data_IF_256110308183
#
_entry.id   IF_256110308183
#
_cell.length_a   1.000
_cell.length_b   1.000
_cell.length_c   1.000
_cell.angle_alpha   90.00
_cell.angle_beta   90.00
_cell.angle_gamma   90.00
#
_symmetry.space_group_name_H-M   'P 1'
#
loop_
_entity.id
_entity.type
_entity.pdbx_description
1 polymer ?
#
# COMPACT_ATOMS: atom_id res chain seq x y z
N UNK A 1 -1.88 5.76 -10.06
CA UNK A 1 -3.54 5.32 -10.09
C UNK A 1 -3.70 3.93 -9.91
N UNK A 2 -4.30 3.55 -8.73
CA UNK A 2 -4.41 1.91 -9.32
C UNK A 2 -6.03 1.05 -9.47
N UNK A 3 -5.92 0.11 -10.26
CA UNK A 3 -7.17 -0.22 -10.43
C UNK A 3 -7.24 -1.76 -9.94
N UNK A 4 -8.53 -1.84 -9.56
CA UNK A 4 -8.86 -3.31 -9.06
C UNK A 4 -9.86 -3.72 -10.61
N UNK A 5 -9.87 -5.04 -10.53
CA UNK A 5 -10.91 -5.50 -11.13
C UNK A 5 -12.24 -5.84 -10.42
N UNK A 6 -13.51 -5.20 -11.42
CA UNK A 6 -14.68 -5.58 -10.60
C UNK A 6 -15.52 -6.92 -10.54
N UNK A 7 -16.28 -7.36 -10.47
CA UNK A 7 -17.07 -8.31 -10.57
C UNK A 7 -17.23 -8.81 -11.90
N UNK A 8 -17.39 -7.59 -12.71
CA UNK A 8 -17.88 -7.63 -14.40
C UNK A 8 -16.48 -7.76 -14.94
N UNK A 9 -15.20 -7.45 -14.26
CA UNK A 9 -14.07 -7.31 -15.12
C UNK A 9 -13.82 -9.26 -14.96
N UNK A 10 -14.06 -9.28 -13.89
CA UNK A 10 -13.89 -11.19 -12.95
C UNK A 10 -14.87 -12.23 -13.94
N UNK A 11 -15.97 -11.69 -14.65
CA UNK A 11 -17.46 -12.39 -15.36
C UNK A 11 -16.70 -12.09 -16.29
N UNK A 12 -15.78 -11.59 -17.48
CA UNK A 12 -15.81 -11.19 -18.54
C UNK A 12 -14.15 -12.21 -19.07
N UNK A 13 -13.41 -12.26 -18.16
CA UNK A 13 -12.43 -13.33 -18.02
C UNK A 13 -12.68 -15.02 -17.86
N UNK A 14 -13.94 -15.38 -16.88
CA UNK A 14 -14.62 -16.74 -17.11
C UNK A 14 -15.47 -16.83 -18.16
N UNK A 15 -16.25 -15.76 -19.34
CA UNK A 15 -16.99 -15.96 -20.08
C UNK A 15 -16.38 -15.29 -21.07
N UNK A 16 -15.52 -15.66 -22.00
CA UNK A 16 -15.20 -14.55 -23.25
C UNK A 16 -15.83 -14.20 -24.19
N UNK A 17 -17.20 -14.33 -24.05
CA UNK A 17 -18.31 -13.78 -24.68
C UNK A 17 -19.24 -12.99 -24.44
N UNK A 18 -18.55 -12.76 -22.93
CA UNK A 18 -19.51 -11.72 -21.80
C UNK A 18 -19.61 -9.95 -22.21
N UNK A 19 -17.86 -10.05 -23.08
CA UNK A 19 -17.47 -8.42 -22.89
C UNK A 19 -16.44 -8.41 -24.27
N UNK A 20 -17.14 -7.72 -25.36
CA UNK A 20 -16.27 -7.59 -26.18
C UNK A 20 -15.11 -7.11 -26.47
N UNK A 21 -13.55 -7.72 -25.84
CA UNK A 21 -12.20 -7.23 -25.21
C UNK A 21 -11.27 -8.01 -26.12
N UNK A 22 -10.55 -6.61 -26.33
CA UNK A 22 -9.04 -7.32 -27.44
C UNK A 22 -8.39 -8.44 -26.61
N UNK A 23 -7.58 -9.01 -27.18
CA UNK A 23 -6.28 -9.69 -26.73
C UNK A 23 -5.47 -9.25 -25.80
N UNK A 24 -5.26 -8.10 -26.10
CA UNK A 24 -4.46 -7.08 -24.98
C UNK A 24 -4.89 -6.53 -24.11
N UNK A 25 -6.33 -6.00 -24.22
CA UNK A 25 -7.07 -5.58 -23.23
C UNK A 25 -6.82 -6.88 -22.34
N UNK A 26 -7.05 -8.11 -22.57
CA UNK A 26 -7.57 -8.99 -21.95
C UNK A 26 -6.21 -9.18 -20.78
N UNK A 27 -5.29 -9.45 -21.18
CA UNK A 27 -3.61 -9.75 -20.75
C UNK A 27 -3.59 -8.26 -19.99
N UNK A 28 -3.90 -7.07 -20.22
CA UNK A 28 -3.77 -6.30 -18.78
C UNK A 28 -4.98 -6.27 -17.92
N UNK A 29 -6.12 -6.97 -18.32
CA UNK A 29 -6.73 -7.43 -17.52
C UNK A 29 -6.95 -8.20 -16.12
N UNK A 30 -6.07 -9.27 -16.99
CA UNK A 30 -5.06 -10.06 -15.91
C UNK A 30 -4.18 -9.81 -15.01
N UNK A 31 -3.20 -8.82 -14.83
CA UNK A 31 -2.61 -7.89 -14.18
C UNK A 31 -3.14 -7.09 -13.52
N UNK A 32 -4.08 -6.20 -13.62
CA UNK A 32 -4.91 -5.51 -12.97
C UNK A 32 -5.64 -6.39 -11.55
N UNK A 33 -4.95 -6.42 -10.68
CA UNK A 33 -5.04 -7.17 -9.93
C UNK A 33 -5.17 -6.16 -8.22
N UNK A 34 -4.88 -4.94 -8.68
CA UNK A 34 -5.37 -4.10 -7.86
C UNK A 34 -3.83 -3.90 -6.45
N UNK A 35 -2.75 -4.46 -7.05
CA UNK A 35 -1.63 -4.37 -6.25
C UNK A 35 -0.35 -3.37 -7.18
N UNK A 36 -0.53 -3.72 -8.40
CA UNK A 36 -0.12 -3.06 -9.45
C UNK A 36 -0.11 -1.32 -10.06
N UNK A 37 0.32 -0.71 -10.09
CA UNK A 37 0.20 0.76 -10.26
C UNK A 37 0.14 0.57 -12.11
N UNK A 38 -0.88 1.17 -12.65
CA UNK A 38 -0.90 1.61 -14.45
C UNK A 38 0.26 1.94 -14.94
N UNK A 39 0.98 3.03 -14.08
CA UNK A 39 2.25 2.55 -15.29
C UNK A 39 3.26 1.30 -15.21
N UNK A 40 2.75 0.20 -13.76
CA UNK A 40 3.77 -0.91 -13.96
C UNK A 40 2.84 -1.80 -14.84
N UNK A 41 1.44 -1.91 -15.09
CA UNK A 41 1.04 -2.36 -15.97
C UNK A 41 1.18 -2.18 -17.70
N UNK A 42 1.21 -0.81 -17.68
CA UNK A 42 1.09 -0.46 -19.29
C UNK A 42 3.28 -0.80 -19.58
N UNK A 43 3.94 -0.71 -18.36
CA UNK A 43 5.23 -1.23 -19.09
C UNK A 43 5.07 -2.78 -19.17
N UNK A 44 4.79 -3.46 -18.14
CA UNK A 44 4.78 -5.08 -18.31
C UNK A 44 3.65 -5.67 -19.63
N UNK A 45 3.11 -4.84 -20.09
CA UNK A 45 2.11 -5.16 -21.14
C UNK A 45 2.55 -4.02 -22.77
N UNK A 46 3.38 -3.34 -22.70
CA UNK A 46 4.06 -3.10 -23.88
C UNK A 46 4.23 -3.89 -25.43
N UNK A 47 5.28 -4.78 -24.43
CA UNK A 47 5.33 -5.95 -25.19
C UNK A 47 4.19 -7.01 -26.20
N UNK A 48 2.98 -6.40 -25.62
CA UNK A 48 1.68 -7.21 -25.54
C UNK A 48 0.79 -5.98 -26.95
N UNK A 49 1.58 -4.52 -26.63
CA UNK A 49 0.85 -3.89 -27.37
C UNK A 49 -0.26 -2.81 -26.57
N UNK A 50 -0.61 -3.10 -25.46
CA UNK A 50 -1.31 -2.21 -24.80
C UNK A 50 -0.89 -0.81 -24.46
N UNK A 51 -2.03 -0.12 -24.62
CA UNK A 51 -1.98 1.33 -24.45
C UNK A 51 -2.08 1.83 -23.09
N UNK A 52 -2.18 3.38 -23.02
CA UNK A 52 -3.39 3.58 -21.80
C UNK A 52 -4.79 3.74 -22.49
N UNK A 53 -5.14 4.50 -23.89
CA UNK A 53 -6.54 4.23 -24.18
C UNK A 53 -7.02 2.51 -24.09
N UNK A 54 -6.53 1.36 -24.27
CA UNK A 54 -7.10 0.40 -23.45
C UNK A 54 -7.39 0.25 -22.10
N UNK A 55 -6.70 0.97 -21.25
CA UNK A 55 -6.83 1.06 -19.99
C UNK A 55 -8.11 1.94 -19.42
N UNK A 56 -7.85 3.10 -20.40
CA UNK A 56 -9.34 4.08 -19.93
C UNK A 56 -10.43 3.36 -20.87
N UNK A 57 -10.52 2.65 -21.77
CA UNK A 57 -11.79 1.91 -22.21
C UNK A 57 -12.26 0.35 -21.29
N UNK A 58 -11.09 -0.03 -20.66
CA UNK A 58 -11.71 -1.18 -19.51
C UNK A 58 -12.04 -0.41 -18.35
N UNK A 59 -11.98 0.82 -17.75
CA UNK A 59 -12.74 1.78 -17.07
C UNK A 59 -14.41 1.93 -17.31
N UNK A 60 -14.15 3.05 -18.75
CA UNK A 60 -15.65 2.99 -19.63
C UNK A 60 -16.16 2.08 -19.55
N UNK A 61 -15.81 0.64 -19.47
CA UNK A 61 -16.68 -0.56 -19.99
C UNK A 61 -16.50 -1.10 -18.39
N UNK A 62 -16.36 -0.41 -17.13
CA UNK A 62 -16.80 -0.86 -15.81
C UNK A 62 -15.82 -2.11 -15.70
N UNK A 63 -14.77 -2.86 -16.14
CA UNK A 63 -14.22 -4.01 -15.79
C UNK A 63 -13.05 -3.97 -14.66
N UNK A 64 -13.07 -2.43 -15.11
CA UNK A 64 -11.74 -2.24 -13.55
C UNK A 64 -12.16 -0.75 -12.86
N UNK A 65 -11.77 -0.76 -11.96
CA UNK A 65 -12.68 0.72 -10.99
C UNK A 65 -11.57 1.11 -10.86
N UNK A 66 -11.09 2.03 -10.48
CA UNK A 66 -10.46 2.87 -9.49
C UNK A 66 -10.06 2.79 -8.00
N UNK A 67 -9.33 2.05 -7.19
CA UNK A 67 -9.30 2.15 -5.65
C UNK A 67 -9.36 3.92 -5.03
N UNK A 68 -10.31 3.91 -4.17
CA UNK A 68 -10.55 5.49 -3.51
C UNK A 68 -9.29 5.35 -2.11
N UNK A 69 -8.48 5.72 -2.98
CA UNK A 69 -6.77 5.49 -2.01
C UNK A 69 -6.15 5.51 -2.53
N UNK A 70 -5.97 6.29 -4.00
CA UNK A 70 -5.09 6.63 -5.07
C UNK A 70 -4.81 7.40 -6.03
N UNK A 71 -5.95 8.05 -5.14
CA UNK A 71 -5.54 10.11 -5.83
C UNK A 71 -4.33 10.60 -5.19
N UNK A 72 -3.49 11.06 -6.51
CA UNK A 72 -2.87 11.78 -5.94
C UNK A 72 -3.55 12.96 -6.66
N UNK A 73 -3.99 13.16 -5.27
CA UNK A 73 -4.61 14.78 -5.36
C UNK A 73 -3.61 15.62 -5.92
N UNK A 74 -3.34 16.10 -7.09
CA UNK A 74 -2.73 17.22 -7.30
C UNK A 74 -4.21 18.25 -7.81
N UNK A 75 -3.73 19.83 -7.11
CA UNK A 75 -4.42 20.85 -7.05
C UNK A 75 -4.55 21.22 -5.85
N UNK A 76 -4.97 22.94 -5.02
CA UNK A 76 -4.61 23.72 -5.52
C UNK A 76 -3.75 24.22 -4.10
N UNK A 77 -2.85 25.49 -3.78
CA UNK A 77 -2.95 26.23 -2.22
C UNK A 77 -3.98 26.87 -2.13
N UNK A 78 -4.81 26.50 -1.23
CA UNK A 78 -5.93 27.44 -0.78
C UNK A 78 -5.83 27.04 0.64
N UNK A 79 -5.20 28.28 1.31
CA UNK A 79 -5.83 28.90 2.97
C UNK A 79 -6.90 28.42 2.96
N UNK A 80 -6.70 27.74 4.72
CA UNK A 80 -8.48 27.54 5.35
C UNK A 80 -8.14 26.54 6.33
N UNK A 81 -7.09 27.15 7.63
CA UNK A 81 -7.44 26.71 8.81
C UNK A 81 -8.71 26.79 9.24
N UNK A 82 -9.53 25.60 9.75
CA UNK A 82 -9.47 24.85 11.26
C UNK A 82 -10.50 24.48 11.88
N UNK A 83 -11.02 23.11 12.92
CA UNK A 83 -10.11 22.55 14.00
C UNK A 83 -10.56 21.13 14.32
N UNK A 84 -9.40 20.61 14.43
CA UNK A 84 -9.30 20.37 15.94
C UNK A 84 -10.29 19.32 16.89
N UNK A 85 -9.71 18.24 17.54
CA UNK A 85 -8.88 17.69 18.33
C UNK A 85 -8.73 16.78 18.87
N UNK A 86 -7.63 16.01 18.27
CA UNK A 86 -6.99 14.43 19.49
C UNK A 86 -6.03 13.98 19.14
N UNK A 87 -5.63 14.20 17.65
CA UNK A 87 -4.20 13.32 17.19
C UNK A 87 -3.28 13.61 16.96
N UNK A 88 -2.58 15.16 16.83
CA UNK A 88 -1.74 15.51 15.84
C UNK A 88 -0.61 16.21 16.65
N UNK A 89 -0.53 16.28 18.08
CA UNK A 89 0.36 17.13 18.99
C UNK A 89 1.48 15.91 19.20
N UNK A 90 1.48 14.58 19.10
CA UNK A 90 2.18 13.44 19.79
C UNK A 90 3.29 12.93 18.14
N UNK A 91 2.71 13.17 17.26
CA UNK A 91 3.77 12.83 16.28
C UNK A 91 4.97 13.73 15.71
N UNK A 92 4.77 15.16 16.25
CA UNK A 92 5.17 15.86 15.81
C UNK A 92 6.79 16.05 17.08
N UNK A 93 6.78 15.68 17.29
CA UNK A 93 8.18 15.61 18.47
C UNK A 93 9.34 15.04 18.38
N UNK A 94 9.18 13.76 17.42
CA UNK A 94 10.32 13.25 17.14
C UNK A 94 10.62 13.10 15.73
N UNK A 95 12.21 13.70 15.52
CA UNK A 95 12.40 14.30 13.81
C UNK A 95 12.58 12.67 13.21
N UNK A 96 12.41 12.88 11.74
CA UNK A 96 12.51 12.07 10.82
C UNK A 96 13.54 10.60 11.42
N UNK A 97 13.16 9.38 11.71
CA UNK A 97 14.44 8.53 11.81
C UNK A 97 14.94 8.28 10.80
N UNK A 98 16.36 8.99 10.90
CA UNK A 98 17.48 8.36 9.47
C UNK A 98 17.93 6.73 9.69
N UNK A 99 17.68 5.81 9.30
CA UNK A 99 17.77 4.38 9.06
C UNK A 99 18.08 4.22 7.73
N UNK A 100 19.72 4.06 8.40
CA UNK A 100 20.70 3.14 7.35
C UNK A 100 21.31 2.10 8.01
N UNK A 101 21.43 0.73 7.70
CA UNK A 101 22.54 -0.03 7.36
C UNK A 101 22.22 -1.22 7.06
N UNK A 102 23.20 -1.90 5.93
CA UNK A 102 23.30 -3.23 5.16
C UNK A 102 22.40 -2.76 3.67
N UNK A 103 22.71 -3.44 3.04
CA UNK A 103 22.36 -3.26 1.32
C UNK A 103 20.62 -3.26 1.13
N UNK A 104 19.89 -2.13 0.76
CA UNK A 104 18.76 -2.23 0.54
C UNK A 104 18.07 -2.64 -0.44
N UNK A 105 18.52 -3.73 -1.06
CA UNK A 105 18.08 -4.54 -1.81
C UNK A 105 16.83 -5.28 -1.65
N UNK A 106 15.74 -5.80 -2.51
CA UNK A 106 14.81 -5.94 -2.64
C UNK A 106 14.65 -7.37 -1.45
N UNK A 107 15.65 -8.26 -2.02
CA UNK A 107 15.74 -9.47 -0.95
C UNK A 107 15.75 -9.17 0.56
N UNK A 108 16.39 -8.07 0.84
CA UNK A 108 16.94 -8.07 2.49
C UNK A 108 15.51 -6.75 2.98
N UNK A 109 15.14 -6.28 2.49
CA UNK A 109 13.63 -5.73 2.50
C UNK A 109 12.96 -6.76 2.96
N UNK A 110 12.71 -7.56 2.12
CA UNK A 110 11.94 -8.52 2.24
C UNK A 110 11.97 -9.30 3.84
N UNK A 111 13.60 -10.20 3.97
CA UNK A 111 13.81 -10.36 4.95
C UNK A 111 13.90 -9.57 6.32
N UNK A 112 14.19 -8.52 6.55
CA UNK A 112 13.83 -7.43 7.65
C UNK A 112 12.29 -7.63 7.69
N UNK A 113 11.29 -7.45 6.85
CA UNK A 113 10.02 -6.88 6.83
C UNK A 113 9.09 -8.67 7.55
N UNK A 114 10.26 -9.90 6.95
CA UNK A 114 9.56 -10.88 7.67
C UNK A 114 10.00 -11.68 9.28
N UNK A 115 11.33 -10.36 9.31
CA UNK A 115 11.74 -10.29 11.13
C UNK A 115 10.60 -9.72 11.39
N UNK A 116 10.40 -7.80 11.18
CA UNK A 116 9.55 -7.19 11.71
C UNK A 116 8.42 -7.78 12.14
N UNK A 117 7.50 -7.99 11.42
CA UNK A 117 6.06 -8.28 11.32
C UNK A 117 5.82 -8.90 12.57
N UNK A 118 6.15 -10.13 12.75
CA UNK A 118 5.24 -11.44 13.85
C UNK A 118 5.94 -10.25 15.36
N UNK A 119 6.91 -9.38 15.38
CA UNK A 119 7.17 -8.32 16.19
C UNK A 119 6.14 -7.08 16.30
N UNK A 120 5.87 -6.87 15.06
CA UNK A 120 5.06 -5.81 15.31
C UNK A 120 3.57 -6.35 15.80
N UNK A 121 3.02 -7.27 15.21
CA UNK A 121 1.89 -7.75 15.36
C UNK A 121 2.11 -8.24 17.41
N UNK A 122 2.80 -8.98 17.35
CA UNK A 122 3.01 -9.23 19.38
C UNK A 122 3.13 -7.80 19.89
N UNK A 123 3.73 -6.62 19.39
CA UNK A 123 3.37 -5.57 20.30
C UNK A 123 2.34 -5.08 20.39
N UNK A 124 1.67 -5.07 19.14
CA UNK A 124 0.73 -4.27 19.18
C UNK A 124 -0.94 -5.36 19.73
N UNK A 125 -0.55 -6.63 19.84
CA UNK A 125 -1.32 -7.41 20.22
C UNK A 125 -1.61 -7.08 22.04
N UNK A 126 -0.26 -6.64 22.61
CA UNK A 126 -0.69 -6.60 24.28
C UNK A 126 -1.22 -5.43 24.71
N UNK A 127 -1.46 -4.22 23.62
CA UNK A 127 -2.12 -2.94 23.75
C UNK A 127 -3.58 -2.99 24.27
N UNK A 128 -4.45 -4.45 23.75
CA UNK A 128 -5.43 -4.72 24.27
C UNK A 128 -6.53 -3.69 23.55
N UNK A 129 -7.82 -3.50 23.48
CA UNK A 129 -8.84 -2.15 22.84
C UNK A 129 -8.08 -1.32 22.07
N UNK A 130 -7.14 -0.75 22.83
CA UNK A 130 -6.59 0.92 22.47
C UNK A 130 -5.66 0.86 21.55
N UNK A 131 -4.84 -0.73 20.93
CA UNK A 131 -3.92 -1.39 20.19
C UNK A 131 -4.82 -1.68 18.69
N UNK A 132 -6.22 -2.17 19.16
CA UNK A 132 -6.77 -2.86 17.96
C UNK A 132 -6.77 -2.16 16.73
N UNK A 133 -6.83 -0.67 16.64
CA UNK A 133 -6.52 -0.71 15.25
C UNK A 133 -5.08 -0.05 14.80
N UNK A 134 -4.25 -0.31 15.69
CA UNK A 134 -2.94 -0.16 15.42
C UNK A 134 -2.31 -1.68 14.87
N UNK A 135 -2.82 -2.93 15.40
CA UNK A 135 -2.74 -4.00 15.11
C UNK A 135 -3.24 -4.41 13.52
N UNK A 136 -4.78 -3.64 13.50
CA UNK A 136 -5.30 -3.96 11.73
C UNK A 136 -4.48 -3.09 11.18
N UNK A 137 -3.93 -1.92 11.74
CA UNK A 137 -3.24 -0.86 10.27
C UNK A 137 -1.68 -1.96 10.34
N UNK A 138 -1.10 -2.93 11.40
CA UNK A 138 -0.11 -3.76 10.69
C UNK A 138 -0.38 -4.69 9.87
N UNK A 139 -1.22 -5.24 10.41
CA UNK A 139 -1.96 -6.30 9.11
C UNK A 139 -2.71 -5.96 8.04
N UNK A 140 -2.98 -5.12 7.57
CA UNK A 140 -3.05 -3.84 6.50
C UNK A 140 -1.88 -3.22 5.74
N UNK A 141 -0.54 -3.32 6.72
CA UNK A 141 0.35 -2.80 5.90
C UNK A 141 1.08 -3.55 4.97
N UNK A 142 1.47 -3.54 3.61
CA UNK A 142 2.32 -4.00 3.09
C UNK A 142 3.72 -4.26 3.01
N UNK A 143 4.25 -4.93 3.13
CA UNK A 143 5.80 -5.35 3.57
C UNK A 143 6.45 -3.93 4.11
N UNK A 144 7.89 -3.69 3.63
CA UNK A 144 8.71 -3.01 4.66
C UNK A 144 8.25 -1.61 4.70
N UNK A 145 7.98 -1.16 4.04
CA UNK A 145 7.73 0.77 3.67
C UNK A 145 6.43 0.50 4.70
N UNK A 146 5.54 -0.48 4.79
CA UNK A 146 3.92 0.05 5.62
C UNK A 146 4.67 -0.70 7.03
N UNK A 147 5.41 -1.01 7.55
CA UNK A 147 5.95 -1.08 8.50
C UNK A 147 6.68 0.08 9.44
N UNK A 148 7.51 0.49 8.47
CA UNK A 148 8.17 1.71 8.44
C UNK A 148 7.54 2.75 8.94
N UNK A 149 6.66 3.27 8.11
CA UNK A 149 5.31 4.55 8.35
C UNK A 149 4.29 4.27 9.41
N UNK A 150 4.61 2.84 10.42
CA UNK A 150 3.40 2.59 11.57
C UNK A 150 4.78 2.54 12.67
N UNK A 151 6.13 2.55 12.67
CA UNK A 151 6.65 2.51 13.44
C UNK A 151 6.50 3.70 14.72
N UNK A 152 6.89 4.65 13.92
CA UNK A 152 6.68 6.10 14.90
C UNK A 152 4.92 6.02 15.45
N UNK A 153 3.99 6.02 15.09
CA UNK A 153 3.04 5.01 15.88
C UNK A 153 2.81 3.88 16.89
N UNK A 154 3.54 2.80 16.30
CA UNK A 154 3.43 2.19 17.17
C UNK A 154 4.68 1.91 18.62
N UNK A 155 5.57 3.30 18.18
CA UNK A 155 6.65 4.03 19.13
C UNK A 155 5.41 4.64 20.42
N UNK A 156 4.66 5.58 19.90
CA UNK A 156 3.87 6.41 20.28
C UNK A 156 3.15 5.45 21.69
N UNK A 157 2.56 4.16 20.98
CA UNK A 157 1.70 3.57 21.67
C UNK A 157 2.35 2.39 23.02
N UNK A 158 3.24 2.31 22.56
CA UNK A 158 3.88 1.30 23.59
C UNK A 158 5.30 1.24 24.11
N UNK A 159 5.83 2.86 23.97
CA UNK A 159 7.07 3.42 24.43
C UNK A 159 8.42 3.35 23.91
N UNK A 160 9.50 3.88 23.99
CA UNK A 160 10.99 3.18 23.44
C UNK A 160 11.25 2.06 23.41
N UNK A 161 11.39 1.54 24.80
CA UNK A 161 11.61 0.28 24.95
C UNK A 161 11.15 -0.83 24.53
N UNK A 162 9.91 -1.01 24.39
CA UNK A 162 9.38 -2.38 23.76
C UNK A 162 9.04 -2.40 21.88
N UNK A 163 9.62 -0.97 21.36
CA UNK A 163 9.62 -0.99 20.41
C UNK A 163 10.85 -1.37 19.72
N UNK A 164 11.80 -1.47 20.35
CA UNK A 164 13.27 -1.69 20.20
C UNK A 164 14.03 -2.60 19.11
N UNK A 165 12.72 -3.98 19.74
CA UNK A 165 13.54 -5.00 18.65
C UNK A 165 13.12 -5.00 17.56
N UNK A 166 11.83 -4.38 17.16
CA UNK A 166 11.04 -4.04 15.95
C UNK A 166 11.77 -3.25 15.06
N UNK A 167 12.63 -2.33 16.10
CA UNK A 167 13.37 -1.17 15.22
C UNK A 167 15.26 -1.59 14.69
N UNK A 168 15.20 -2.80 15.63
CA UNK A 168 16.67 -3.67 14.78
C UNK A 168 15.91 -4.78 13.85
N UNK A 169 14.96 -5.17 14.12
CA UNK A 169 14.59 -5.92 12.68
C UNK A 169 14.65 -5.11 11.76
N UNK A 170 14.31 -4.20 11.81
CA UNK A 170 13.71 -3.22 10.38
C UNK A 170 15.25 -2.76 10.13
N UNK A 171 16.22 -2.16 10.89
CA UNK A 171 17.79 -1.63 10.40
C UNK A 171 18.25 -3.37 10.04
N UNK A 172 18.24 -4.71 10.75
CA UNK A 172 18.79 -5.47 10.10
C UNK A 172 20.13 -5.43 11.18
N UNK A 173 20.08 -4.97 12.30
CA UNK A 173 20.96 -5.46 13.58
C UNK A 173 20.38 -6.75 14.29
#
# INVERSE_FOLDING_TARGET
MIYQKTELGQRAMKDRHAVEITRAQRSALILLDGQRSTASVLDATLSLGVSREDIDRLAELGLIATMPGSASADMPRGDAQLTDFASSTLAARHGPMDLPVAPNNEEERVRRYKKAYPLATQITATLGLRGFKLNLAVESAQGFDGLIELLPKIRAAVGDERVQPLRDALEGR
#
